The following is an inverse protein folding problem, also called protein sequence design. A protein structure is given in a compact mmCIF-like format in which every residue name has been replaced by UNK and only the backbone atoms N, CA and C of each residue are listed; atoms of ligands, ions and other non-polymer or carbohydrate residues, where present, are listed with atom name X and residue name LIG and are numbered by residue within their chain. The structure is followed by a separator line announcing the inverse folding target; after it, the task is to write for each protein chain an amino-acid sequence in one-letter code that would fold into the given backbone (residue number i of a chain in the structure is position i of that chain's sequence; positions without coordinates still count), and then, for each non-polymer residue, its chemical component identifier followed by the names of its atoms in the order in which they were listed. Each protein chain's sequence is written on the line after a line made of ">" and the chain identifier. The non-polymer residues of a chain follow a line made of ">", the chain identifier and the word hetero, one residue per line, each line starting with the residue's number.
data_IF_034216014849
#
_entry.id   IF_034216014849
#
_cell.length_a   1.000
_cell.length_b   1.000
_cell.length_c   1.000
_cell.angle_alpha   90.00
_cell.angle_beta   90.00
_cell.angle_gamma   90.00
#
_symmetry.space_group_name_H-M   'P 1'
#
loop_
_entity.id
_entity.type
_entity.pdbx_description
1 polymer ?
#
# COMPACT_ATOMS: atom_id res chain seq x y z
N UNK A 1 6.69 -14.86 15.97
CA UNK A 1 6.51 -15.83 14.84
C UNK A 1 6.95 -15.30 13.59
N UNK A 2 7.87 -15.67 12.78
CA UNK A 2 8.54 -14.87 11.27
C UNK A 2 7.49 -15.37 10.18
N UNK A 3 6.14 -15.22 10.81
CA UNK A 3 4.98 -15.95 9.80
C UNK A 3 4.11 -15.12 9.76
N UNK A 4 3.34 -14.76 8.68
CA UNK A 4 1.96 -14.53 8.33
C UNK A 4 1.15 -15.61 8.76
N UNK A 5 0.33 -15.19 10.23
CA UNK A 5 -0.83 -16.03 10.76
C UNK A 5 -2.55 -15.70 10.23
N UNK A 6 -3.48 -16.17 9.99
CA UNK A 6 -4.52 -16.24 10.25
C UNK A 6 -5.53 -16.81 11.70
N UNK A 7 -6.27 -15.82 11.67
CA UNK A 7 -7.04 -16.47 13.01
C UNK A 7 -8.22 -15.71 13.07
N UNK A 8 -8.89 -16.89 13.35
CA UNK A 8 -10.94 -15.66 13.42
C UNK A 8 -10.78 -15.43 15.01
N UNK A 9 -11.64 -14.15 14.43
CA UNK A 9 -11.76 -14.24 16.22
C UNK A 9 -13.32 -13.63 15.85
N UNK A 10 -14.21 -13.77 17.14
CA UNK A 10 -15.70 -13.44 17.11
C UNK A 10 -15.45 -11.84 18.50
N UNK A 11 -16.12 -11.15 18.06
CA UNK A 11 -16.37 -9.96 18.89
C UNK A 11 -17.70 -9.55 19.36
N UNK A 12 -17.72 -9.44 20.90
CA UNK A 12 -18.82 -9.23 21.37
C UNK A 12 -19.39 -7.82 22.31
N UNK A 13 -19.43 -6.97 21.63
CA UNK A 13 -19.08 -5.43 21.94
C UNK A 13 -20.15 -5.53 23.13
N UNK A 14 -21.09 -6.06 23.66
CA UNK A 14 -22.27 -5.53 24.82
C UNK A 14 -21.77 -6.68 25.74
N UNK A 15 -20.75 -6.57 26.22
CA UNK A 15 -20.39 -7.25 27.46
C UNK A 15 -19.84 -6.12 28.56
N UNK A 16 -19.95 -6.72 29.75
CA UNK A 16 -18.88 -5.82 30.77
C UNK A 16 -18.30 -6.54 31.82
N UNK A 17 -16.99 -5.80 31.56
CA UNK A 17 -15.68 -6.46 32.17
C UNK A 17 -15.16 -6.26 33.28
N UNK A 18 -15.87 -7.79 34.02
CA UNK A 18 -15.63 -8.24 35.59
C UNK A 18 -16.94 -6.87 36.43
N UNK A 19 -17.40 -6.84 36.35
CA UNK A 19 -18.24 -6.26 36.95
C UNK A 19 -18.62 -6.04 38.34
N UNK A 20 -17.68 -7.44 39.10
CA UNK A 20 -18.32 -8.12 40.23
C UNK A 20 -16.44 -7.90 40.76
N UNK A 21 -15.33 -7.62 40.13
CA UNK A 21 -14.34 -7.68 40.78
C UNK A 21 -14.22 -8.08 42.15
N UNK A 22 -13.40 -8.57 42.78
CA UNK A 22 -13.50 -8.14 44.33
C UNK A 22 -11.92 -7.33 44.54
N UNK A 23 -12.44 -6.57 45.69
CA UNK A 23 -11.45 -5.98 46.32
C UNK A 23 -9.71 -5.94 45.82
N UNK A 24 -9.70 -7.83 46.61
CA UNK A 24 -8.19 -8.49 46.12
C UNK A 24 -7.42 -8.53 44.54
N UNK A 25 -8.87 -8.15 43.72
CA UNK A 25 -8.43 -8.55 42.51
C UNK A 25 -7.95 -7.22 41.42
N UNK A 26 -8.66 -6.33 42.47
CA UNK A 26 -8.47 -5.16 41.76
C UNK A 26 -7.32 -4.00 42.67
N UNK A 27 -6.87 -4.73 43.66
CA UNK A 27 -5.50 -4.04 44.19
C UNK A 27 -3.98 -4.31 43.65
N UNK A 28 -3.78 -4.65 42.61
CA UNK A 28 -2.59 -4.43 42.07
C UNK A 28 -2.56 -3.29 40.92
N UNK A 29 -3.90 -2.71 40.49
CA UNK A 29 -4.43 -1.85 39.58
C UNK A 29 -4.47 -0.35 40.43
N UNK A 30 -4.28 -0.70 41.67
CA UNK A 30 -4.16 0.75 42.31
C UNK A 30 -2.54 0.74 42.63
N UNK A 31 -1.67 -0.19 42.86
CA UNK A 31 -0.50 0.05 43.10
C UNK A 31 0.05 1.42 42.48
N UNK A 32 0.75 1.91 42.93
CA UNK A 32 1.97 2.94 42.33
C UNK A 32 3.60 2.88 42.61
N UNK A 33 4.31 3.27 41.96
CA UNK A 33 5.75 3.01 42.90
C UNK A 33 5.58 4.14 43.69
N UNK A 34 6.34 4.24 45.14
CA UNK A 34 6.58 4.89 45.84
C UNK A 34 7.56 5.86 45.65
N UNK A 35 7.39 7.12 45.96
CA UNK A 35 8.16 8.47 45.98
C UNK A 35 8.61 9.11 44.65
N UNK A 36 7.88 8.75 43.68
CA UNK A 36 7.28 8.99 42.29
C UNK A 36 6.19 10.12 42.15
N UNK A 37 6.34 11.35 41.36
CA UNK A 37 5.52 11.91 40.80
C UNK A 37 4.52 12.40 42.04
N UNK A 38 5.48 12.70 42.85
CA UNK A 38 4.70 13.44 43.98
C UNK A 38 3.37 14.82 43.74
N UNK A 39 3.81 15.51 42.69
CA UNK A 39 2.77 16.48 42.58
C UNK A 39 1.52 15.79 41.73
N UNK A 40 1.36 14.80 40.70
CA UNK A 40 -0.08 14.38 40.61
C UNK A 40 -0.25 13.91 41.65
N UNK A 41 0.06 12.79 42.71
CA UNK A 41 -0.08 11.79 43.75
C UNK A 41 -1.01 12.90 44.15
N UNK A 42 0.08 14.12 44.56
CA UNK A 42 -0.80 15.35 45.66
C UNK A 42 -2.43 15.72 45.30
N UNK A 43 -2.25 16.00 43.62
CA UNK A 43 -3.63 16.75 42.89
C UNK A 43 -4.34 15.12 43.39
N UNK A 44 -4.39 14.05 42.79
CA UNK A 44 -5.43 13.34 42.65
C UNK A 44 -5.75 13.04 44.39
N UNK A 45 -5.01 12.92 45.65
CA UNK A 45 -5.46 12.80 46.41
C UNK A 45 -6.27 14.26 47.16
N UNK A 46 -5.89 15.42 46.67
CA UNK A 46 -6.77 16.62 47.28
C UNK A 46 -8.45 16.40 46.37
N UNK A 47 -8.44 15.88 44.97
CA UNK A 47 -9.48 15.76 44.42
C UNK A 47 -10.41 14.54 44.82
N UNK A 48 -9.51 13.68 45.61
CA UNK A 48 -10.46 12.50 46.27
C UNK A 48 -11.29 13.29 47.45
N UNK A 49 -10.43 14.05 48.36
CA UNK A 49 -10.67 14.65 49.34
C UNK A 49 -12.07 15.95 48.42
N UNK A 50 -11.95 16.06 48.00
CA UNK A 50 -13.26 17.07 47.49
C UNK A 50 -14.32 16.35 47.03
N UNK A 51 -14.13 15.36 46.48
CA UNK A 51 -15.09 14.60 46.07
C UNK A 51 -15.93 13.75 46.97
N UNK A 52 -15.35 13.04 48.29
CA UNK A 52 -15.57 12.41 49.02
C UNK A 52 -15.74 10.67 48.53
N UNK A 53 -16.57 9.81 49.46
CA UNK A 53 -16.52 8.89 49.10
C UNK A 53 -17.88 8.04 48.57
N UNK A 54 -18.60 9.10 48.69
CA UNK A 54 -20.52 9.03 48.03
C UNK A 54 -21.11 8.47 46.57
N UNK A 55 -21.70 8.03 46.30
CA UNK A 55 -22.32 7.33 44.72
C UNK A 55 -21.64 8.41 43.74
N UNK A 56 -21.27 7.69 42.93
CA UNK A 56 -20.44 8.78 41.69
C UNK A 56 -19.60 9.01 41.70
N UNK A 57 -18.86 9.21 42.76
CA UNK A 57 -17.13 10.47 43.34
C UNK A 57 -16.41 9.63 42.27
N UNK A 58 -16.24 8.61 41.60
CA UNK A 58 -14.96 8.06 40.74
C UNK A 58 -15.43 8.19 39.73
N UNK A 59 -16.52 8.45 38.85
CA UNK A 59 -17.00 9.00 37.48
C UNK A 59 -16.56 10.54 37.47
N UNK A 60 -17.40 11.24 38.92
CA UNK A 60 -16.95 12.73 38.69
C UNK A 60 -15.36 12.94 38.84
N UNK A 61 -14.37 12.24 39.17
CA UNK A 61 -12.86 11.91 39.54
C UNK A 61 -12.51 12.07 38.20
N UNK A 62 -12.98 10.78 37.23
CA UNK A 62 -12.12 10.64 35.88
C UNK A 62 -13.09 11.70 35.07
N UNK A 63 -14.51 12.54 34.80
CA UNK A 63 -14.88 13.26 34.44
C UNK A 63 -13.83 15.01 34.68
N UNK A 64 -13.32 14.95 36.08
CA UNK A 64 -12.16 15.94 36.02
C UNK A 64 -10.96 15.81 35.42
N UNK A 65 -10.55 14.77 35.30
CA UNK A 65 -9.48 14.43 34.98
C UNK A 65 -9.17 14.95 33.15
N UNK A 66 -10.62 14.35 33.03
CA UNK A 66 -10.65 14.48 31.58
C UNK A 66 -10.98 16.03 31.08
N UNK A 67 -11.75 16.79 31.95
CA UNK A 67 -11.94 18.23 31.89
C UNK A 67 -10.41 19.03 32.26
N UNK A 68 -9.62 18.52 32.66
CA UNK A 68 -8.24 19.34 32.82
C UNK A 68 -7.53 19.37 31.51
N UNK A 69 -7.72 17.99 30.99
CA UNK A 69 -7.28 17.58 29.48
C UNK A 69 -7.84 18.68 28.71
N UNK A 70 -8.59 19.18 28.89
CA UNK A 70 -10.16 19.31 27.22
C UNK A 70 -8.97 20.77 27.55
N UNK A 71 -9.36 21.63 29.27
CA UNK A 71 -9.45 22.63 29.72
C UNK A 71 -8.13 23.77 29.64
N UNK A 72 -7.36 22.32 29.89
CA UNK A 72 -5.41 23.17 29.92
C UNK A 72 -5.05 23.40 28.87
N UNK A 73 -3.83 23.78 28.46
CA UNK A 73 -2.62 24.02 27.00
C UNK A 73 -2.63 22.31 26.78
N UNK A 74 -2.86 21.54 26.92
CA UNK A 74 -2.19 20.22 26.83
C UNK A 74 -2.30 20.20 24.98
N UNK A 75 -1.07 19.59 24.75
CA UNK A 75 -0.76 19.82 22.85
C UNK A 75 -0.58 18.05 22.31
N UNK A 76 -1.07 17.18 21.64
CA UNK A 76 -0.64 16.27 21.40
C UNK A 76 0.58 16.34 20.13
N UNK A 77 1.96 15.75 20.33
CA UNK A 77 2.67 15.37 19.59
C UNK A 77 3.63 14.32 19.91
N UNK A 78 3.35 13.65 18.41
CA UNK A 78 4.81 12.41 18.12
C UNK A 78 6.28 12.77 18.58
N UNK A 79 6.41 14.09 18.60
CA UNK A 79 8.04 14.49 19.60
C UNK A 79 7.76 15.31 20.45
N UNK A 80 7.56 14.96 21.59
CA UNK A 80 7.50 15.51 22.96
C UNK A 80 8.61 15.61 23.15
N UNK A 81 8.97 16.47 24.38
CA UNK A 81 10.75 17.04 25.01
C UNK A 81 10.69 15.51 25.61
N UNK A 82 11.80 15.20 25.96
CA UNK A 82 12.05 14.21 26.97
C UNK A 82 11.85 14.44 28.32
N UNK A 83 11.33 13.22 28.85
CA UNK A 83 10.71 13.74 30.40
C UNK A 83 11.90 12.70 31.23
N UNK A 84 11.61 13.58 32.50
CA UNK A 84 13.12 13.32 33.82
C UNK A 84 12.22 11.90 34.58
N UNK A 85 12.55 12.02 35.92
CA UNK A 85 12.10 10.63 36.61
C UNK A 85 10.73 10.66 37.20
N UNK A 86 10.36 12.18 37.18
CA UNK A 86 9.06 11.83 37.59
C UNK A 86 8.41 11.97 36.23
N UNK A 87 8.09 11.32 35.55
CA UNK A 87 7.01 11.52 33.66
C UNK A 87 6.28 12.05 34.14
N UNK A 88 5.26 11.66 34.83
CA UNK A 88 4.14 12.13 34.68
C UNK A 88 4.04 13.61 35.23
N UNK A 89 4.64 14.08 36.30
CA UNK A 89 4.57 15.87 36.73
C UNK A 89 5.06 16.24 35.91
N UNK A 90 6.30 16.11 35.34
CA UNK A 90 6.82 16.52 34.42
C UNK A 90 5.74 17.35 32.84
N UNK A 91 5.12 16.10 32.52
CA UNK A 91 3.92 15.99 31.46
C UNK A 91 2.57 16.70 32.14
N UNK A 92 2.25 16.42 33.40
CA UNK A 92 1.50 17.40 33.87
C UNK A 92 1.46 18.74 33.76
N UNK A 93 2.73 19.45 34.14
CA UNK A 93 2.83 20.68 35.12
C UNK A 93 3.82 21.33 34.43
N UNK A 94 4.68 20.94 33.57
CA UNK A 94 5.90 20.86 32.57
C UNK A 94 5.74 21.22 31.44
N UNK A 95 6.05 19.84 30.32
CA UNK A 95 5.91 20.12 29.11
C UNK A 95 4.31 20.57 28.35
N UNK A 96 3.66 19.72 28.81
CA UNK A 96 2.11 19.26 28.56
C UNK A 96 1.98 18.72 27.56
N UNK A 97 3.13 18.39 26.42
CA UNK A 97 3.21 18.04 25.06
C UNK A 97 3.26 16.78 24.66
N UNK A 98 2.64 15.84 24.41
CA UNK A 98 3.18 14.20 24.12
C UNK A 98 1.66 13.60 23.47
N UNK A 99 1.88 12.45 23.49
CA UNK A 99 1.16 11.21 22.46
C UNK A 99 0.10 10.07 23.37
N UNK A 100 -0.27 9.71 22.63
CA UNK A 100 -1.26 8.39 23.70
C UNK A 100 -0.60 7.86 24.97
N UNK A 101 0.23 7.26 24.96
CA UNK A 101 1.33 6.68 26.12
C UNK A 101 0.69 7.67 27.52
N UNK A 102 1.54 9.59 27.07
CA UNK A 102 1.76 10.24 28.17
C UNK A 102 0.63 10.68 28.55
N UNK A 103 -0.21 10.80 27.53
CA UNK A 103 -2.14 11.16 28.15
C UNK A 103 -2.53 9.38 28.99
N UNK A 104 -2.61 8.25 28.59
CA UNK A 104 -2.90 7.07 29.34
C UNK A 104 -2.36 7.00 30.80
N UNK A 105 -1.09 6.77 30.74
CA UNK A 105 -0.34 6.76 31.94
C UNK A 105 -0.30 7.92 32.66
N UNK A 106 -0.33 9.14 32.60
CA UNK A 106 -0.78 10.30 33.46
C UNK A 106 -1.84 10.47 34.05
N UNK A 107 -3.23 9.88 33.17
CA UNK A 107 -4.36 9.41 33.42
C UNK A 107 -4.70 8.24 34.52
N UNK A 108 -3.97 7.08 33.75
CA UNK A 108 -3.85 5.93 35.01
C UNK A 108 -3.15 6.48 36.28
N UNK A 109 -2.04 7.40 36.65
CA UNK A 109 -1.66 7.68 37.87
C UNK A 109 -2.63 8.65 38.41
N UNK A 110 -2.94 9.28 37.93
CA UNK A 110 -4.03 10.13 38.69
C UNK A 110 -5.16 9.59 39.51
N UNK A 111 -5.71 8.33 38.67
CA UNK A 111 -7.09 7.60 39.12
C UNK A 111 -5.93 6.42 40.11
N UNK A 112 -5.24 5.93 39.59
CA UNK A 112 -4.77 4.84 40.71
C UNK A 112 -4.37 5.97 42.03
N UNK A 113 -3.85 7.44 42.09
CA UNK A 113 -3.43 8.03 43.31
C UNK A 113 -4.55 8.47 44.23
N UNK A 114 -6.12 9.00 43.48
CA UNK A 114 -7.12 8.74 43.96
C UNK A 114 -8.31 7.56 44.14
N UNK A 115 -7.22 6.56 44.56
CA UNK A 115 -7.84 5.21 44.89
C UNK A 115 -9.37 4.53 43.96
N UNK A 116 -8.88 5.14 42.44
CA UNK A 116 -9.76 4.59 41.50
C UNK A 116 -8.59 3.50 40.62
N UNK A 117 -8.33 1.45 41.06
CA UNK A 117 -8.42 0.91 39.84
C UNK A 117 -8.22 1.52 38.69
N UNK A 118 -6.96 1.26 37.36
CA UNK A 118 -6.59 1.89 36.41
C UNK A 118 -5.70 0.87 35.72
N UNK A 119 -5.79 0.89 34.47
CA UNK A 119 -4.50 0.23 33.85
C UNK A 119 -4.76 1.11 32.90
N UNK A 120 -3.60 0.58 31.95
CA UNK A 120 -3.38 0.84 30.58
C UNK A 120 -3.32 0.09 29.75
N UNK A 121 -4.44 0.08 28.98
CA UNK A 121 -4.19 -0.92 27.81
C UNK A 121 -3.60 -0.35 26.25
N UNK A 122 -3.05 -1.20 25.64
CA UNK A 122 -2.52 -0.91 24.15
C UNK A 122 -2.88 -1.82 23.17
N UNK A 123 -3.24 -1.64 21.89
CA UNK A 123 -3.62 -2.10 20.80
C UNK A 123 -3.59 -1.05 19.59
N UNK A 124 -4.75 -0.87 19.00
CA UNK A 124 -4.67 -0.41 17.70
C UNK A 124 -6.11 0.53 17.90
N UNK A 125 -6.43 1.47 17.17
CA UNK A 125 -7.22 2.28 16.87
C UNK A 125 -7.39 2.74 15.64
N UNK A 126 -8.77 2.47 14.51
CA UNK A 126 -8.93 3.05 13.49
C UNK A 126 -8.49 2.06 12.67
N UNK A 127 -7.94 2.54 11.47
CA UNK A 127 -7.66 1.80 10.34
C UNK A 127 -8.58 2.45 8.61
N UNK A 128 -7.66 1.22 7.57
CA UNK A 128 -8.38 1.98 6.45
C UNK A 128 -8.76 0.11 5.56
N UNK A 129 -10.42 0.90 5.40
CA UNK A 129 -11.13 0.02 4.78
C UNK A 129 -10.72 -0.07 3.32
N UNK A 130 -10.12 -1.05 2.69
CA UNK A 130 -9.93 -1.04 1.24
C UNK A 130 -11.44 -1.15 0.71
N UNK A 131 -11.71 -0.33 -0.28
CA UNK A 131 -12.46 0.09 -1.01
C UNK A 131 -12.84 -1.76 -2.11
N UNK A 132 -11.61 -2.23 -2.18
CA UNK A 132 -11.52 -3.03 -3.44
C UNK A 132 -11.98 -4.63 -3.07
N UNK A 133 -11.72 -5.09 -1.78
CA UNK A 133 -11.67 -6.37 -1.20
C UNK A 133 -13.08 -6.23 0.14
N UNK A 134 -13.02 -5.00 0.84
CA UNK A 134 -13.66 -4.41 1.71
C UNK A 134 -12.76 -4.75 3.27
N UNK A 135 -11.39 -5.51 3.10
CA UNK A 135 -11.17 -6.34 4.41
C UNK A 135 -10.53 -4.08 4.81
N UNK A 136 -10.03 -4.18 6.31
CA UNK A 136 -9.68 -3.57 6.86
C UNK A 136 -7.95 -3.31 6.99
N UNK A 137 -7.21 -2.89 6.71
CA UNK A 137 -5.73 -2.45 6.91
C UNK A 137 -5.59 -1.73 8.41
N UNK A 138 -4.94 -2.38 9.02
CA UNK A 138 -4.34 -1.62 10.52
C UNK A 138 -2.93 -1.68 10.40
N UNK A 139 -2.64 -0.21 10.19
CA UNK A 139 -1.11 0.14 10.27
C UNK A 139 -0.31 0.08 11.88
N UNK A 140 0.95 -0.03 11.89
CA UNK A 140 1.50 0.30 12.82
C UNK A 140 1.55 1.89 12.96
N UNK A 141 1.39 2.69 11.94
CA UNK A 141 0.93 3.89 12.77
C UNK A 141 -0.84 4.26 13.47
N UNK A 142 -1.52 3.05 13.64
CA UNK A 142 -3.06 3.27 14.37
C UNK A 142 -2.50 2.64 15.41
N UNK A 143 -1.41 2.14 16.21
CA UNK A 143 -1.06 2.07 17.36
C UNK A 143 -1.44 2.81 18.75
N UNK A 144 -2.22 2.82 19.08
CA UNK A 144 -2.93 3.49 20.40
C UNK A 144 -2.80 2.85 21.75
N UNK A 145 -2.60 4.10 22.88
CA UNK A 145 -2.44 3.63 24.21
C UNK A 145 -3.71 4.27 25.05
N UNK A 146 -4.56 3.40 25.79
CA UNK A 146 -5.93 4.27 25.87
C UNK A 146 -5.76 3.76 27.91
N UNK A 147 -6.88 4.79 28.51
CA UNK A 147 -6.86 3.94 29.94
C UNK A 147 -8.16 3.01 30.21
N UNK A 148 -8.41 2.18 30.95
CA UNK A 148 -9.30 1.79 31.55
C UNK A 148 -9.47 1.63 33.01
N UNK A 149 -10.39 2.08 34.02
CA UNK A 149 -10.84 2.01 35.32
C UNK A 149 -12.30 1.53 35.59
N UNK A 150 -11.91 0.32 36.73
CA UNK A 150 -12.71 0.18 37.64
C UNK A 150 -14.00 1.27 38.21
N UNK A 151 -15.11 0.67 37.84
CA UNK A 151 -16.05 1.59 37.93
C UNK A 151 -17.40 0.46 39.25
N UNK A 152 -17.51 0.98 39.94
CA UNK A 152 -18.68 -0.37 40.68
C UNK A 152 -19.87 -0.64 39.98
N UNK A 153 -20.50 -1.58 39.84
CA UNK A 153 -21.55 -1.94 38.82
C UNK A 153 -21.32 -1.79 37.34
N UNK A 154 -20.22 -1.28 37.24
CA UNK A 154 -20.26 -1.25 35.39
C UNK A 154 -18.75 -2.00 35.27
N UNK A 155 -17.78 -2.30 35.57
CA UNK A 155 -16.68 -3.21 35.80
C UNK A 155 -15.74 -1.98 34.97
N UNK A 156 -14.64 -2.88 34.21
CA UNK A 156 -13.41 -2.03 33.37
C UNK A 156 -14.26 -0.88 32.35
N UNK A 157 -13.82 -0.23 32.61
CA UNK A 157 -14.42 1.03 31.76
C UNK A 157 -13.62 2.08 30.87
N UNK A 158 -13.60 1.70 29.51
CA UNK A 158 -12.94 1.82 28.38
C UNK A 158 -12.70 4.15 28.60
N UNK A 159 -11.71 4.58 29.01
CA UNK A 159 -11.49 6.09 29.03
C UNK A 159 -10.03 6.45 28.34
N UNK A 160 -10.39 7.19 27.32
CA UNK A 160 -9.74 7.49 26.27
C UNK A 160 -8.75 9.01 26.61
N UNK A 161 -8.26 9.43 27.09
CA UNK A 161 -7.58 11.05 27.85
C UNK A 161 -7.40 11.57 26.04
N UNK A 162 -6.79 10.93 25.31
CA UNK A 162 -6.72 11.47 24.06
C UNK A 162 -7.17 12.18 23.89
N UNK A 163 -8.54 11.37 23.53
CA UNK A 163 -9.95 12.07 22.75
C UNK A 163 -9.98 13.39 23.37
N UNK A 164 -9.68 13.63 24.50
CA UNK A 164 -10.05 15.00 24.98
C UNK A 164 -9.59 16.29 25.08
N UNK A 165 -8.14 15.89 24.00
CA UNK A 165 -6.86 16.75 23.87
C UNK A 165 -7.20 16.85 22.01
N UNK A 166 -6.86 15.40 21.32
CA UNK A 166 -7.01 15.61 19.78
C UNK A 166 -8.23 14.67 19.64
N UNK A 167 -9.49 15.06 19.55
CA UNK A 167 -10.36 13.95 19.10
C UNK A 167 -10.58 13.41 17.79
N UNK A 168 -10.03 14.23 16.57
CA UNK A 168 -9.41 14.30 15.32
C UNK A 168 -8.45 12.91 14.81
N UNK A 169 -7.75 12.76 15.86
CA UNK A 169 -6.53 11.54 16.06
C UNK A 169 -7.48 10.23 16.07
N UNK A 170 -8.62 10.47 16.78
CA UNK A 170 -9.24 9.21 17.06
C UNK A 170 -10.09 8.80 16.42
N UNK A 171 -11.02 9.70 15.72
CA UNK A 171 -11.72 9.48 14.60
C UNK A 171 -11.13 9.27 13.33
N UNK A 172 -9.84 9.99 13.02
CA UNK A 172 -9.45 9.74 11.30
C UNK A 172 -7.91 8.68 11.31
N UNK A 173 -7.65 7.83 12.77
CA UNK A 173 -6.11 8.05 12.69
C UNK A 173 -4.83 9.09 12.50
N UNK A 174 -3.83 8.39 12.50
CA UNK A 174 -2.50 9.48 12.06
C UNK A 174 -2.46 9.15 10.47
N UNK A 175 -3.69 10.03 9.99
CA UNK A 175 -3.46 10.61 8.29
C UNK A 175 -2.15 11.78 8.56
N UNK A 176 -0.78 11.27 8.25
CA UNK A 176 -0.29 12.05 8.11
C UNK A 176 -0.78 13.26 6.36
N UNK A 177 -1.68 14.20 6.74
CA UNK A 177 -1.86 15.46 5.63
C UNK A 177 -0.66 16.35 5.83
N UNK A 178 -0.10 16.49 4.74
CA UNK A 178 1.05 17.15 4.33
C UNK A 178 0.11 18.41 4.29
N UNK A 179 0.40 19.25 5.37
CA UNK A 179 -0.11 20.89 5.22
C UNK A 179 0.64 21.34 4.33
N UNK A 180 0.40 21.53 2.70
CA UNK A 180 0.20 22.20 1.49
C UNK A 180 -0.51 22.28 0.92
N UNK A 181 -0.73 23.38 0.19
CA UNK A 181 -1.66 23.57 -1.13
C UNK A 181 -0.82 22.63 -2.10
N UNK A 182 -1.73 21.19 -2.28
CA UNK A 182 -0.62 20.35 -3.38
C UNK A 182 -1.73 21.22 -4.25
N UNK A 183 -1.23 21.28 -5.80
CA UNK A 183 -1.44 21.69 -7.13
C UNK A 183 -2.60 20.29 -7.66
N UNK A 184 -3.61 20.96 -8.26
CA UNK A 184 -4.58 19.98 -8.33
C UNK A 184 -4.05 18.30 -9.38
N UNK A 185 -2.94 18.69 -10.03
CA UNK A 185 -2.08 17.64 -10.63
C UNK A 185 -1.71 16.57 -9.59
N UNK A 186 -1.02 17.04 -8.67
CA UNK A 186 -0.21 16.34 -7.43
C UNK A 186 -1.66 15.65 -6.09
N UNK A 187 -2.75 16.17 -6.61
CA UNK A 187 -3.79 15.19 -5.87
C UNK A 187 -4.19 14.16 -6.73
N UNK A 188 -4.62 14.23 -7.87
CA UNK A 188 -4.98 13.28 -9.15
C UNK A 188 -3.83 12.46 -8.82
N UNK A 189 -2.41 12.85 -9.27
CA UNK A 189 -1.61 11.54 -9.13
C UNK A 189 -1.66 10.84 -7.54
N UNK A 190 -1.71 11.37 -6.62
CA UNK A 190 -1.65 10.70 -5.65
C UNK A 190 -2.89 9.80 -5.30
N UNK A 191 -4.34 10.22 -5.92
CA UNK A 191 -5.16 9.59 -5.48
C UNK A 191 -5.71 8.22 -6.98
N UNK A 192 -5.01 8.58 -7.76
CA UNK A 192 -4.55 7.68 -8.89
C UNK A 192 -3.26 6.39 -8.34
N UNK A 193 -2.58 6.46 -7.48
CA UNK A 193 -1.28 6.13 -7.03
C UNK A 193 -1.86 4.82 -5.28
N UNK A 194 -2.99 5.72 -4.75
CA UNK A 194 -3.49 5.19 -3.94
C UNK A 194 -4.43 4.27 -4.55
N UNK A 195 -5.74 4.53 -5.62
CA UNK A 195 -6.09 3.16 -6.28
C UNK A 195 -5.91 2.24 -6.60
N UNK A 196 -4.15 2.71 -6.97
CA UNK A 196 -3.26 1.48 -7.56
C UNK A 196 -3.10 0.16 -6.34
N UNK A 197 -2.45 1.46 -5.22
CA UNK A 197 -2.01 0.40 -3.93
C UNK A 197 -2.93 -0.28 -3.67
N UNK A 198 -4.45 0.21 -3.75
CA UNK A 198 -5.46 -0.55 -3.24
C UNK A 198 -5.92 -1.93 -3.84
N UNK A 199 -5.63 -1.82 -5.52
CA UNK A 199 -6.16 -2.85 -6.48
C UNK A 199 -4.40 -4.16 -6.09
N UNK A 200 -3.47 -3.62 -5.91
CA UNK A 200 -2.23 -4.59 -5.61
C UNK A 200 -2.25 -4.91 -4.03
N UNK A 201 -3.00 -4.43 -3.18
CA UNK A 201 -2.86 -4.75 -1.85
C UNK A 201 -3.82 -5.56 -1.87
N UNK A 202 -5.12 -5.46 -2.57
CA UNK A 202 -6.52 -6.47 -2.68
C UNK A 202 -5.90 -7.94 -2.94
N UNK A 203 -4.90 -7.69 -4.15
CA UNK A 203 -4.34 -8.81 -5.13
C UNK A 203 -3.43 -9.96 -4.23
N UNK A 204 -2.30 -9.06 -3.28
CA UNK A 204 -1.42 -9.28 -2.31
C UNK A 204 -2.69 -10.21 -1.31
N UNK A 205 -3.98 -9.61 -0.85
CA UNK A 205 -4.38 -10.45 0.09
C UNK A 205 -5.07 -11.32 -0.17
N UNK A 206 -5.63 -11.62 -1.51
CA UNK A 206 -6.10 -12.36 -2.27
C UNK A 206 -5.53 -13.68 -2.29
N UNK A 207 -4.19 -13.17 -2.59
CA UNK A 207 -2.74 -14.00 -2.67
C UNK A 207 -2.94 -14.89 -1.52
N UNK A 208 -2.50 -14.25 -0.50
CA UNK A 208 -2.11 -14.96 0.62
C UNK A 208 -3.36 -15.40 1.37
N UNK A 209 -4.81 -15.42 1.27
CA UNK A 209 -5.91 -15.98 1.56
C UNK A 209 -5.92 -17.26 0.62
N UNK A 210 -5.54 -17.07 -0.46
CA UNK A 210 -5.39 -18.24 -1.40
C UNK A 210 -4.26 -19.18 -0.37
N UNK A 211 -3.22 -18.70 -0.19
CA UNK A 211 -2.00 -20.00 0.64
C UNK A 211 -2.18 -19.96 2.03
N UNK A 212 -2.88 -19.08 2.65
CA UNK A 212 -2.82 -19.23 3.84
C UNK A 212 -4.27 -20.62 3.96
N UNK A 213 -4.97 -20.75 3.20
CA UNK A 213 -6.47 -21.39 3.44
C UNK A 213 -5.75 -22.53 2.76
N UNK A 214 -4.71 -22.76 1.82
CA UNK A 214 -4.51 -24.14 1.34
C UNK A 214 -3.97 -25.27 1.96
N UNK A 215 -5.29 -25.47 2.46
CA UNK A 215 -5.05 -27.07 3.34
C UNK A 215 -4.89 -28.09 2.71
N UNK A 216 -4.85 -29.63 3.33
CA UNK A 216 -5.12 -30.53 2.69
C UNK A 216 -6.24 -31.37 2.09
N UNK A 217 -6.81 -30.60 2.82
CA UNK A 217 -8.17 -30.85 2.14
C UNK A 217 -8.82 -29.92 0.63
N UNK A 218 -8.62 -28.72 0.78
CA UNK A 218 -8.63 -28.00 -0.49
C UNK A 218 -8.00 -28.87 -1.55
N UNK A 219 -6.35 -29.23 -1.64
CA UNK A 219 -5.71 -29.70 -2.23
C UNK A 219 -6.72 -30.78 -2.66
N UNK A 220 -6.91 -32.32 -1.90
CA UNK A 220 -7.77 -33.24 -2.40
C UNK A 220 -8.92 -32.54 -3.13
N UNK A 221 -9.69 -31.41 -2.84
CA UNK A 221 -10.69 -31.24 -3.54
C UNK A 221 -10.31 -30.36 -4.86
N UNK A 222 -9.70 -29.93 -5.27
CA UNK A 222 -8.97 -29.44 -6.81
C UNK A 222 -8.53 -30.83 -7.26
N UNK A 223 -7.99 -32.12 -6.60
CA UNK A 223 -6.64 -32.77 -7.67
C UNK A 223 -8.41 -34.14 -7.93
N UNK A 224 -9.23 -33.72 -7.35
CA UNK A 224 -10.74 -35.10 -7.38
C UNK A 224 -11.23 -34.14 -8.79
N UNK A 225 -11.21 -32.68 -8.44
CA UNK A 225 -12.05 -32.01 -9.76
C UNK A 225 -11.54 -32.73 -11.42
N UNK A 226 -10.28 -32.87 -11.07
CA UNK A 226 -9.58 -33.34 -12.59
C UNK A 226 -9.28 -35.21 -12.70
N UNK A 227 -10.11 -35.41 -11.23
CA UNK A 227 -9.85 -36.97 -11.77
C UNK A 227 -8.63 -37.72 -10.84
N UNK A 228 -7.46 -36.91 -10.37
CA UNK A 228 -6.80 -37.29 -9.95
C UNK A 228 -7.07 -37.50 -8.44
N UNK A 229 -6.84 -38.98 -7.80
CA UNK A 229 -6.32 -39.38 -6.62
C UNK A 229 -5.25 -38.83 -5.91
N UNK A 230 -5.27 -38.20 -4.73
CA UNK A 230 -4.41 -37.55 -3.79
C UNK A 230 -3.00 -38.65 -3.69
N UNK A 231 -3.73 -39.82 -3.40
CA UNK A 231 -2.81 -41.11 -3.29
C UNK A 231 -2.10 -41.36 -4.50
N UNK A 232 -2.46 -41.33 -5.45
CA UNK A 232 -1.36 -42.08 -6.80
C UNK A 232 -0.72 -41.13 -7.29
N UNK A 233 0.92 -41.52 -6.87
CA UNK A 233 1.82 -40.63 -6.72
C UNK A 233 1.89 -40.71 -8.69
N UNK A 234 1.92 -42.29 -9.24
CA UNK A 234 2.27 -41.71 -10.59
C UNK A 234 1.06 -40.43 -11.69
N UNK A 235 -0.05 -40.74 -11.43
CA UNK A 235 -0.75 -39.38 -11.84
C UNK A 235 -0.81 -38.54 -11.79
N UNK A 236 0.01 -38.03 -10.27
CA UNK A 236 1.03 -36.37 -9.91
C UNK A 236 2.10 -36.56 -10.86
N UNK A 237 3.06 -37.51 -11.29
CA UNK A 237 4.12 -37.56 -11.98
C UNK A 237 3.80 -37.41 -13.13
N UNK A 238 2.77 -37.87 -13.83
CA UNK A 238 2.32 -37.78 -15.43
C UNK A 238 1.65 -36.37 -15.73
N UNK A 239 0.68 -36.12 -14.40
CA UNK A 239 0.54 -34.29 -14.84
C UNK A 239 1.48 -33.24 -14.69
N UNK A 240 2.75 -33.27 -13.61
CA UNK A 240 3.36 -32.72 -13.36
C UNK A 240 4.37 -32.96 -14.85
N UNK A 241 4.82 -33.86 -15.47
CA UNK A 241 5.30 -33.80 -17.05
C UNK A 241 4.97 -33.84 -18.14
N UNK A 242 3.41 -33.65 -18.17
CA UNK A 242 2.71 -33.00 -19.21
C UNK A 242 2.62 -31.40 -19.37
N UNK A 243 2.55 -30.63 -17.64
CA UNK A 243 2.18 -29.45 -17.44
C UNK A 243 3.86 -28.78 -18.14
N UNK A 244 5.13 -29.34 -17.57
CA UNK A 244 6.26 -29.45 -17.65
C UNK A 244 6.55 -29.34 -19.35
N UNK A 245 6.42 -29.94 -20.01
CA UNK A 245 6.06 -30.45 -21.52
C UNK A 245 5.53 -29.69 -21.92
N UNK A 246 4.26 -28.86 -21.88
CA UNK A 246 3.79 -27.83 -22.01
C UNK A 246 4.45 -26.77 -22.08
N UNK A 247 5.22 -26.25 -21.29
CA UNK A 247 5.50 -24.94 -20.71
C UNK A 247 6.97 -24.96 -21.40
N UNK A 248 7.60 -26.05 -21.69
CA UNK A 248 9.08 -25.98 -22.74
C UNK A 248 8.48 -25.75 -24.19
N UNK A 249 6.91 -26.29 -24.55
CA UNK A 249 6.84 -26.14 -26.03
C UNK A 249 6.38 -24.94 -25.94
N UNK A 250 5.55 -24.36 -25.14
CA UNK A 250 5.20 -23.09 -25.37
C UNK A 250 6.31 -22.03 -25.54
N UNK A 251 7.49 -22.37 -24.40
CA UNK A 251 8.99 -21.74 -24.53
C UNK A 251 9.61 -22.19 -25.76
N UNK A 252 9.51 -22.59 -26.46
CA UNK A 252 10.31 -23.14 -27.76
C UNK A 252 9.68 -22.89 -28.67
N UNK A 253 8.32 -22.44 -28.50
CA UNK A 253 7.61 -21.65 -29.94
C UNK A 253 7.84 -20.49 -29.94
N UNK A 254 8.23 -19.75 -28.41
CA UNK A 254 8.03 -18.36 -28.38
C UNK A 254 9.47 -18.40 -28.79
N UNK A 255 10.55 -18.81 -28.77
CA UNK A 255 11.93 -18.35 -29.07
C UNK A 255 12.30 -18.96 -29.99
N UNK A 256 12.05 -19.92 -30.96
CA UNK A 256 12.48 -20.73 -31.77
C UNK A 256 11.44 -20.03 -33.20
N UNK A 257 10.59 -19.41 -32.93
CA UNK A 257 10.09 -18.23 -33.98
C UNK A 257 11.25 -17.81 -34.98
N UNK A 258 11.49 -18.06 -35.98
CA UNK A 258 12.57 -17.35 -37.38
C UNK A 258 12.36 -16.05 -37.18
N UNK A 259 13.24 -15.34 -36.62
CA UNK A 259 13.26 -13.39 -36.50
C UNK A 259 14.24 -14.04 -37.68
N UNK A 260 14.06 -13.73 -38.78
CA UNK A 260 14.36 -14.00 -40.16
C UNK A 260 14.93 -12.43 -40.47
N UNK A 261 16.40 -12.39 -39.89
CA UNK A 261 17.01 -11.05 -40.22
C UNK A 261 16.64 -10.15 -41.29
N UNK A 262 15.34 -9.69 -41.72
CA UNK A 262 15.03 -8.77 -42.83
C UNK A 262 16.22 -7.85 -42.78
N UNK A 263 17.03 -7.88 -44.12
CA UNK A 263 17.93 -6.84 -44.70
C UNK A 263 17.37 -5.72 -44.71
N UNK A 264 18.33 -4.80 -43.93
CA UNK A 264 17.36 -3.93 -43.54
C UNK A 264 17.69 -2.58 -44.78
N UNK A 265 18.48 -2.85 -45.69
CA UNK A 265 18.44 -2.30 -47.34
C UNK A 265 17.08 -2.31 -47.78
N UNK A 266 16.62 -3.64 -47.90
CA UNK A 266 15.20 -3.89 -48.71
C UNK A 266 14.08 -3.38 -47.39
N UNK A 267 14.20 -3.52 -46.19
CA UNK A 267 13.25 -2.51 -45.23
C UNK A 267 13.27 -0.68 -45.44
N UNK A 268 14.06 -0.79 -45.66
CA UNK A 268 14.01 1.13 -45.87
C UNK A 268 13.56 1.43 -47.36
N UNK A 269 13.60 0.36 -48.03
CA UNK A 269 13.14 0.76 -49.78
C UNK A 269 11.51 -0.06 -49.70
N UNK A 270 11.03 -0.68 -48.85
CA UNK A 270 9.80 -1.16 -48.42
C UNK A 270 9.31 -0.60 -48.01
N UNK A 271 10.14 0.82 -47.12
CA UNK A 271 9.33 1.65 -46.17
C UNK A 271 8.45 2.73 -47.20
N UNK A 272 9.75 3.35 -48.14
CA UNK A 272 9.58 4.23 -49.25
C UNK A 272 8.27 3.34 -50.32
N UNK A 273 8.28 2.02 -50.87
CA UNK A 273 6.98 1.63 -51.59
C UNK A 273 6.19 1.78 -51.11
N UNK A 274 5.72 1.92 -49.20
CA UNK A 274 4.75 1.52 -48.42
C UNK A 274 4.37 3.37 -48.20
N UNK A 275 5.35 4.35 -48.45
CA UNK A 275 4.88 5.76 -48.63
C UNK A 275 4.18 6.04 -49.83
N UNK A 276 4.04 6.08 -50.96
CA UNK A 276 3.98 6.13 -52.12
C UNK A 276 2.74 5.27 -52.58
N UNK A 277 2.86 4.09 -51.86
CA UNK A 277 1.28 3.00 -51.95
C UNK A 277 0.15 4.08 -51.46
N UNK A 278 0.53 4.87 -49.84
CA UNK A 278 -0.59 5.48 -49.10
C UNK A 278 -1.24 6.73 -50.35
N UNK A 279 -0.43 7.10 -51.47
CA UNK A 279 -0.59 8.33 -52.40
C UNK A 279 -1.26 7.34 -53.81
N UNK A 280 -1.49 6.25 -53.22
CA UNK A 280 -2.12 5.26 -54.85
C UNK A 280 -1.08 4.67 -56.04
N UNK A 281 0.41 5.29 -55.31
CA UNK A 281 1.63 4.71 -56.45
C UNK A 281 2.17 3.34 -55.55
N UNK A 282 1.23 2.52 -55.54
CA UNK A 282 1.37 1.02 -54.92
C UNK A 282 2.41 0.28 -56.14
N UNK A 283 3.37 -0.08 -55.32
CA UNK A 283 4.52 -1.27 -56.13
C UNK A 283 3.98 -2.28 -56.46
N UNK A 284 3.95 -2.85 -58.13
CA UNK A 284 4.03 -4.48 -58.18
C UNK A 284 4.56 -5.88 -58.05
N UNK A 285 4.25 -6.56 -57.67
CA UNK A 285 5.04 -7.72 -56.83
C UNK A 285 5.67 -8.23 -58.00
N UNK A 286 5.90 -7.79 -58.96
CA UNK A 286 6.83 -8.59 -60.00
C UNK A 286 7.71 -7.11 -60.89
N UNK A 287 8.15 -6.27 -60.48
CA UNK A 287 8.11 -4.89 -60.64
C UNK A 287 9.55 -4.60 -60.01
N UNK A 288 10.68 -4.52 -60.90
CA UNK A 288 11.83 -3.63 -60.58
C UNK A 288 11.99 -2.31 -59.92
N UNK A 289 13.04 -2.10 -59.27
CA UNK A 289 13.19 -0.79 -58.45
C UNK A 289 13.09 0.36 -59.53
N UNK A 290 14.04 0.08 -60.54
CA UNK A 290 13.92 1.33 -61.54
C UNK A 290 12.62 1.38 -62.52
N UNK A 291 11.96 0.23 -63.08
CA UNK A 291 10.74 -0.04 -64.07
C UNK A 291 9.63 0.58 -62.67
N UNK A 292 10.05 0.79 -61.67
CA UNK A 292 8.88 1.16 -60.61
C UNK A 292 9.09 2.59 -61.14
N UNK A 293 10.44 3.29 -60.27
CA UNK A 293 10.57 4.45 -60.53
C UNK A 293 10.43 5.12 -62.09
N UNK A 294 10.24 4.40 -62.86
CA UNK A 294 10.09 4.74 -64.64
C UNK A 294 8.16 5.19 -64.29
N UNK A 295 7.68 4.27 -63.94
CA UNK A 295 6.29 4.52 -63.83
C UNK A 295 5.78 5.45 -62.69
N UNK A 296 6.07 5.97 -61.57
CA UNK A 296 5.76 6.88 -60.82
C UNK A 296 6.24 8.11 -61.41
N UNK A 297 7.45 8.44 -62.10
CA UNK A 297 7.69 9.49 -62.79
C UNK A 297 7.16 10.60 -63.51
N UNK A 298 5.83 10.17 -63.59
CA UNK A 298 4.85 10.74 -64.88
C UNK A 298 4.23 11.55 -63.64
N UNK A 299 4.30 11.09 -62.68
CA UNK A 299 2.81 11.43 -61.22
C UNK A 299 3.70 12.03 -60.56
N UNK A 300 4.94 12.27 -59.87
CA UNK A 300 5.62 12.75 -59.26
C UNK A 300 6.24 14.36 -59.90
N UNK A 301 6.16 15.20 -58.59
CA UNK A 301 6.53 16.27 -59.20
C UNK A 301 7.95 16.68 -58.99
N UNK A 302 8.79 17.44 -59.79
CA UNK A 302 10.09 17.15 -60.18
C UNK A 302 11.14 16.99 -59.27
N UNK A 303 10.90 17.80 -57.59
CA UNK A 303 11.55 17.68 -56.58
C UNK A 303 11.18 16.20 -55.98
N UNK A 304 9.84 15.85 -56.08
CA UNK A 304 10.02 14.00 -55.64
C UNK A 304 10.89 13.69 -56.22
N UNK A 305 10.83 13.63 -57.48
CA UNK A 305 11.32 13.10 -58.50
C UNK A 305 13.01 12.93 -58.29
N UNK A 306 13.16 13.97 -58.37
CA UNK A 306 15.02 13.71 -58.27
C UNK A 306 15.50 13.08 -56.43
N UNK A 307 14.43 13.01 -55.40
CA UNK A 307 14.58 12.45 -54.26
C UNK A 307 13.83 10.85 -54.65
N UNK A 308 13.43 10.72 -55.28
CA UNK A 308 12.89 9.26 -55.68
C UNK A 308 13.89 8.64 -56.43
N UNK A 309 14.67 9.44 -57.11
CA UNK A 309 15.69 8.69 -57.94
C UNK A 309 17.08 8.80 -56.88
N UNK A 310 17.33 9.53 -56.32
CA UNK A 310 18.63 9.17 -54.95
C UNK A 310 18.10 8.31 -54.09
N UNK A 311 17.25 7.77 -53.79
CA UNK A 311 16.55 6.68 -52.28
C UNK A 311 16.40 5.18 -53.57
N UNK A 312 16.40 5.18 -54.81
CA UNK A 312 16.69 3.78 -55.26
C UNK A 312 17.66 3.52 -55.91
N UNK A 313 18.54 4.81 -56.51
CA UNK A 313 20.15 4.39 -56.73
C UNK A 313 20.68 4.10 -55.46
N UNK A 314 20.63 4.49 -54.74
CA UNK A 314 21.03 4.19 -53.11
C UNK A 314 21.04 2.79 -53.15
N UNK A 315 19.54 2.49 -52.80
CA UNK A 315 19.20 1.01 -52.72
C UNK A 315 19.69 -0.07 -53.82
N UNK A 316 19.71 0.27 -54.95
CA UNK A 316 20.22 -0.79 -55.62
C UNK A 316 22.14 -0.87 -55.53
N UNK A 317 22.08 0.37 -55.72
CA UNK A 317 23.72 0.11 -54.93
C UNK A 317 24.03 -0.49 -53.68
N UNK A 318 22.99 -0.33 -52.90
CA UNK A 318 23.35 -1.30 -51.32
C UNK A 318 22.89 -2.90 -51.73
N UNK A 319 22.28 -3.03 -52.61
CA UNK A 319 21.13 -3.68 -52.85
C UNK A 319 22.21 -5.55 -53.38
N UNK A 320 22.53 -4.63 -54.37
CA UNK A 320 23.77 -5.63 -55.40
C UNK A 320 25.27 -5.36 -55.63
N UNK A 321 25.69 -4.80 -54.56
CA UNK A 321 27.41 -4.47 -54.39
C UNK A 321 27.17 -5.57 -54.31
N UNK A 322 28.98 -6.29 -54.25
CA UNK A 322 29.83 -7.37 -54.10
C UNK A 322 29.49 -7.45 -52.99
N UNK A 323 30.00 -6.39 -52.01
CA UNK A 323 30.00 -6.39 -50.74
C UNK A 323 29.02 -6.15 -49.76
N UNK A 324 29.39 -6.28 -48.49
CA UNK A 324 28.42 -6.48 -47.71
C UNK A 324 28.10 -4.65 -47.41
N UNK A 325 26.32 -4.03 -46.91
CA UNK A 325 26.34 -2.88 -46.50
C UNK A 325 26.96 -2.65 -45.43
N UNK A 326 27.81 -0.93 -46.11
CA UNK A 326 28.24 -0.40 -44.74
C UNK A 326 27.36 0.39 -44.27
N UNK A 327 27.71 0.19 -42.65
CA UNK A 327 25.91 0.57 -41.56
C UNK A 327 25.75 2.41 -41.78
N UNK A 328 26.93 2.88 -42.17
CA UNK A 328 26.37 4.68 -42.71
C UNK A 328 25.46 4.80 -43.62
N UNK A 329 25.92 3.89 -44.96
CA UNK A 329 24.94 3.89 -45.73
C UNK A 329 23.80 3.92 -45.46
N UNK A 330 23.79 2.46 -44.82
CA UNK A 330 22.47 2.05 -44.57
C UNK A 330 21.58 3.23 -43.69
N UNK A 331 22.08 3.91 -42.98
CA UNK A 331 21.53 4.70 -41.93
C UNK A 331 21.14 5.77 -42.78
N UNK A 332 22.06 6.13 -44.05
CA UNK A 332 21.97 7.66 -44.96
C UNK A 332 20.90 6.95 -45.67
N UNK A 333 20.41 5.86 -46.44
CA UNK A 333 19.25 5.29 -47.07
C UNK A 333 17.95 5.75 -45.89
N UNK A 334 17.88 5.09 -44.68
CA UNK A 334 16.53 5.65 -43.96
C UNK A 334 16.34 6.58 -44.13
N UNK A 335 17.36 7.48 -43.37
CA UNK A 335 17.14 8.76 -43.68
C UNK A 335 16.35 10.00 -44.50
N UNK A 336 16.79 9.29 -45.82
CA UNK A 336 16.12 10.09 -47.36
C UNK A 336 15.66 9.11 -47.50
N UNK A 337 14.65 7.87 -46.78
CA UNK A 337 13.96 7.69 -47.06
C UNK A 337 13.06 8.88 -45.97
N UNK A 338 12.84 8.25 -44.63
CA UNK A 338 12.40 8.97 -43.39
C UNK A 338 12.00 11.11 -44.21
N UNK A 339 13.01 11.25 -45.15
CA UNK A 339 12.58 12.78 -45.19
C UNK A 339 11.87 12.67 -46.38
N UNK A 340 11.66 11.87 -47.27
CA UNK A 340 10.55 11.47 -48.92
C UNK A 340 9.52 12.02 -48.11
N UNK A 341 8.74 12.88 -48.86
CA UNK A 341 7.46 13.45 -48.55
C UNK A 341 6.86 13.22 -49.85
N UNK A 342 5.74 12.62 -50.09
CA UNK A 342 5.01 11.97 -51.32
C UNK A 342 3.92 13.12 -51.67
#
# INVERSE_FOLDING_TARGET
>A
PEGRVRLTLVSNPDFRADPDATATSLQEWLALPAGFNPRAVGLASRWRSEAGDGPGADERLVGRALAMFRGEPFRYTLQPPLLGRDSVDDFLFGTRAGFCEHYASAFAVLMRAAGIPARIVTGYQGGERNPVDGYWQVRQADAHAWSEVWLAGRGWTRVDPTAAVAPQRIERGVRLTPTGSASDAAERARSMAQRLWFNLDAIGNAWNQWILSYDRSRQESLLSRFGISAGDWRQLAAVLAAVLAALIGVAALLTLRPHLPRDPVVQAYESFCGRLAAIGLARSRHETASRYLARISRTLDEHQLVEARRIVAAYERLRYADTAPDRAAVRHLRKSVQAFKP
#
